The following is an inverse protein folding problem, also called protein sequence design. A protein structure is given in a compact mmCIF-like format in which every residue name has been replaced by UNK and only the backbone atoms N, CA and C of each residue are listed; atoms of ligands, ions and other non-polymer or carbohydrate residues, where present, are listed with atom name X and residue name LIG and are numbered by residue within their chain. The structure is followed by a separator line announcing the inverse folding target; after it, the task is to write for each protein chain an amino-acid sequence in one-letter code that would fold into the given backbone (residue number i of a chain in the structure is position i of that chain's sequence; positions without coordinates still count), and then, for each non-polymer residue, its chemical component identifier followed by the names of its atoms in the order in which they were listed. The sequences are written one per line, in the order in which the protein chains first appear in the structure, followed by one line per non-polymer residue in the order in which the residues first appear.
data_IF_679078153743
#
_entry.id   IF_679078153743
#
_cell.length_a   1.000
_cell.length_b   1.000
_cell.length_c   1.000
_cell.angle_alpha   90.00
_cell.angle_beta   90.00
_cell.angle_gamma   90.00
#
_symmetry.space_group_name_H-M   'P 1'
#
loop_
_entity.id
_entity.type
_entity.pdbx_description
1 polymer ?
#
# COMPACT_ATOMS: atom_id res chain seq x y z
N UNK A 1 -29.14 -36.17 43.33
CA UNK A 1 -28.28 -35.21 44.02
C UNK A 1 -26.67 -35.13 43.17
N UNK A 2 -26.87 -33.75 42.23
CA UNK A 2 -26.02 -33.95 41.25
C UNK A 2 -24.40 -33.15 41.72
N UNK A 3 -23.60 -34.31 40.76
CA UNK A 3 -22.09 -33.95 41.31
C UNK A 3 -21.97 -32.96 40.21
N UNK A 4 -20.81 -31.89 41.12
CA UNK A 4 -19.73 -30.53 40.34
C UNK A 4 -19.09 -30.81 39.77
N UNK A 5 -18.72 -31.43 38.44
CA UNK A 5 -17.67 -31.53 37.48
C UNK A 5 -16.72 -30.31 37.56
N UNK A 6 -15.58 -30.11 38.54
CA UNK A 6 -15.34 -28.90 38.18
C UNK A 6 -14.16 -28.79 36.81
N UNK A 7 -14.11 -27.85 36.04
CA UNK A 7 -13.53 -27.95 34.48
C UNK A 7 -12.38 -26.55 34.56
N UNK A 8 -11.35 -27.64 34.40
CA UNK A 8 -9.79 -26.64 34.58
C UNK A 8 -9.94 -26.38 33.33
N UNK A 9 -9.87 -25.59 32.94
CA UNK A 9 -9.40 -24.67 31.87
C UNK A 9 -8.28 -24.13 31.75
N UNK A 10 -7.29 -25.07 31.18
CA UNK A 10 -6.02 -25.07 30.54
C UNK A 10 -5.76 -24.04 29.41
N UNK A 11 -5.18 -22.66 30.06
CA UNK A 11 -4.55 -21.68 29.21
C UNK A 11 -3.11 -22.39 28.15
N UNK A 12 -3.34 -22.34 27.49
CA UNK A 12 -2.06 -22.25 26.18
C UNK A 12 -2.08 -21.14 25.93
N UNK A 13 -0.47 -20.61 26.93
CA UNK A 13 -0.11 -19.61 26.18
C UNK A 13 0.36 -19.84 25.00
N UNK A 14 -0.71 -19.38 23.73
CA UNK A 14 0.14 -19.58 22.60
C UNK A 14 1.44 -17.77 22.86
N UNK A 15 2.77 -18.74 22.66
CA UNK A 15 3.61 -17.85 22.07
C UNK A 15 3.54 -17.29 20.77
N UNK A 16 3.02 -16.20 20.72
CA UNK A 16 2.66 -15.52 19.16
C UNK A 16 4.00 -14.95 19.18
N UNK A 17 5.25 -15.66 18.25
CA UNK A 17 6.06 -15.03 17.45
C UNK A 17 5.72 -13.74 17.16
N UNK A 18 6.48 -12.56 17.60
CA UNK A 18 6.17 -11.20 17.72
C UNK A 18 6.96 -11.08 16.25
N UNK A 19 6.61 -11.55 14.74
CA UNK A 19 6.96 -10.96 13.52
C UNK A 19 7.19 -9.43 13.94
N UNK A 20 7.95 -8.86 13.19
CA UNK A 20 8.19 -7.07 13.64
C UNK A 20 6.82 -6.73 12.55
N UNK A 21 6.13 -5.93 13.47
CA UNK A 21 4.64 -5.13 12.95
C UNK A 21 4.79 -3.98 12.45
N UNK A 22 5.13 -3.67 11.25
CA UNK A 22 5.15 -2.26 10.49
C UNK A 22 3.92 -1.39 11.42
N UNK A 23 4.35 -0.64 11.36
CA UNK A 23 3.64 0.61 11.77
C UNK A 23 3.15 2.04 10.80
N UNK A 24 2.34 2.43 10.55
CA UNK A 24 1.80 3.37 9.40
C UNK A 24 1.36 5.05 9.49
N UNK A 25 1.97 6.05 9.30
CA UNK A 25 1.36 7.29 9.83
C UNK A 25 1.10 7.88 8.05
N UNK A 26 0.04 8.48 8.04
CA UNK A 26 -0.55 9.35 7.00
C UNK A 26 -0.21 11.25 7.36
N UNK A 27 1.33 11.69 6.52
CA UNK A 27 1.23 12.65 6.69
C UNK A 27 0.74 13.68 6.40
N UNK A 28 0.10 15.15 6.87
CA UNK A 28 0.01 16.21 5.90
C UNK A 28 1.09 17.02 6.35
N UNK A 29 1.47 17.86 4.93
CA UNK A 29 2.64 18.65 5.06
C UNK A 29 2.32 20.05 5.68
N UNK A 30 2.57 20.80 6.04
CA UNK A 30 2.51 21.84 6.19
C UNK A 30 2.79 23.10 5.02
N UNK A 31 3.61 22.99 3.79
CA UNK A 31 3.82 23.27 2.37
C UNK A 31 2.75 22.20 1.63
N UNK A 32 1.25 23.33 1.68
CA UNK A 32 0.17 22.91 0.70
C UNK A 32 0.50 23.33 -1.08
N UNK A 33 2.04 23.73 -1.33
CA UNK A 33 1.82 23.97 -2.87
C UNK A 33 1.90 22.53 -3.61
N UNK A 34 1.34 23.07 -4.50
CA UNK A 34 1.42 21.58 -5.27
C UNK A 34 2.66 21.23 -6.64
N UNK A 35 3.42 21.28 -5.48
CA UNK A 35 4.83 21.31 -6.08
C UNK A 35 5.88 19.81 -5.42
N UNK A 36 6.55 19.42 -5.98
CA UNK A 36 7.44 18.27 -5.39
C UNK A 36 9.06 18.73 -4.93
N UNK A 37 8.53 20.16 -4.70
CA UNK A 37 9.77 21.08 -4.21
C UNK A 37 9.15 21.64 -2.83
N UNK A 38 8.73 20.81 -1.69
CA UNK A 38 8.74 21.51 -0.53
C UNK A 38 9.59 21.09 0.70
N UNK A 39 9.49 22.02 1.61
CA UNK A 39 10.16 21.35 2.86
C UNK A 39 10.11 20.31 3.56
N UNK A 40 10.64 19.57 3.76
CA UNK A 40 10.10 17.92 4.57
C UNK A 40 9.88 17.11 3.41
N UNK A 41 10.06 17.94 2.00
CA UNK A 41 10.17 16.33 0.84
C UNK A 41 10.78 15.19 0.74
N UNK A 42 10.44 13.95 1.11
CA UNK A 42 11.36 12.79 0.76
C UNK A 42 12.60 13.05 -0.27
N UNK A 43 13.90 12.56 -0.11
CA UNK A 43 14.74 12.93 -0.69
C UNK A 43 15.41 11.40 -1.14
N UNK A 44 15.27 11.45 -2.59
CA UNK A 44 15.65 9.99 -3.20
C UNK A 44 17.04 9.84 -4.05
N UNK A 45 18.51 9.96 -3.52
CA UNK A 45 19.53 10.02 -4.31
C UNK A 45 20.63 9.99 -3.55
N UNK A 46 21.39 8.94 -4.28
CA UNK A 46 22.70 8.04 -3.89
C UNK A 46 24.05 8.52 -3.06
N UNK A 47 23.60 9.68 -2.14
CA UNK A 47 24.40 9.83 -1.03
C UNK A 47 23.99 9.83 0.50
N UNK A 48 22.53 9.21 0.40
CA UNK A 48 22.34 8.42 1.36
C UNK A 48 22.95 6.63 1.88
N UNK A 49 23.01 6.20 2.71
CA UNK A 49 23.84 4.42 2.32
C UNK A 49 22.29 4.07 1.73
N UNK A 50 22.68 2.97 1.06
CA UNK A 50 22.19 2.15 0.11
C UNK A 50 21.23 1.41 0.82
N UNK A 51 19.94 1.76 0.33
CA UNK A 51 18.96 1.32 1.33
C UNK A 51 18.12 2.30 2.38
N UNK A 52 18.42 3.70 2.46
CA UNK A 52 17.97 4.54 3.08
C UNK A 52 16.56 4.95 2.28
N UNK A 53 15.61 4.52 2.40
CA UNK A 53 14.41 4.98 2.44
C UNK A 53 13.71 5.99 2.94
N UNK A 54 14.08 6.76 4.05
CA UNK A 54 13.43 7.38 5.56
C UNK A 54 13.89 8.66 5.56
N UNK A 55 14.68 9.62 4.56
CA UNK A 55 15.15 10.74 4.79
C UNK A 55 14.19 12.22 3.99
N UNK A 56 14.45 13.13 4.58
CA UNK A 56 13.31 14.06 4.47
C UNK A 56 14.53 15.81 3.94
N UNK A 57 14.14 16.37 3.28
CA UNK A 57 14.83 17.80 2.86
C UNK A 57 15.10 18.18 4.15
N UNK A 58 14.10 18.42 5.05
CA UNK A 58 14.62 19.13 6.44
C UNK A 58 15.49 18.26 7.32
N UNK A 59 16.60 18.70 8.41
CA UNK A 59 17.30 18.69 9.12
C UNK A 59 16.39 18.46 10.46
N UNK A 60 15.36 19.05 10.77
CA UNK A 60 14.65 18.61 12.30
C UNK A 60 13.44 17.55 11.93
N UNK A 61 13.04 17.19 11.29
CA UNK A 61 12.40 16.51 10.87
C UNK A 61 13.26 14.91 10.84
N UNK A 62 14.35 15.06 10.06
CA UNK A 62 15.32 13.70 9.91
C UNK A 62 15.15 13.24 11.43
N UNK A 63 15.72 14.24 12.24
CA UNK A 63 15.69 14.48 14.31
C UNK A 63 14.64 13.10 14.19
N UNK A 64 13.48 13.65 14.34
CA UNK A 64 12.21 12.80 14.65
C UNK A 64 12.09 11.16 13.95
N UNK A 65 12.66 11.23 12.40
CA UNK A 65 12.13 10.17 11.51
C UNK A 65 13.60 9.15 12.43
N UNK A 66 14.68 9.03 12.55
CA UNK A 66 16.12 8.81 13.20
C UNK A 66 15.89 8.03 14.43
N UNK A 67 14.99 8.85 15.23
CA UNK A 67 14.88 8.49 16.59
C UNK A 67 13.54 7.64 17.23
N UNK A 68 12.65 7.03 15.56
CA UNK A 68 11.34 6.08 15.76
C UNK A 68 11.55 5.15 15.16
N UNK A 69 12.50 4.69 14.84
CA UNK A 69 12.74 3.17 13.91
C UNK A 69 11.98 3.61 12.62
N UNK A 70 12.01 5.03 11.90
CA UNK A 70 11.24 4.79 10.67
C UNK A 70 12.43 4.09 9.63
N UNK A 71 11.41 3.36 8.84
CA UNK A 71 12.24 2.47 7.17
C UNK A 71 11.59 3.33 6.50
N UNK A 72 10.53 3.82 6.08
CA UNK A 72 10.79 4.67 5.05
C UNK A 72 9.70 5.62 5.05
N UNK A 73 9.74 6.81 4.35
CA UNK A 73 9.03 8.12 4.44
C UNK A 73 9.08 8.45 2.62
N UNK A 74 7.87 8.79 2.32
CA UNK A 74 7.72 8.64 0.86
C UNK A 74 6.05 9.48 0.54
N UNK A 75 6.10 9.70 -0.45
CA UNK A 75 4.96 10.76 -1.30
C UNK A 75 3.57 9.65 -1.33
N UNK A 76 2.69 9.43 -1.21
CA UNK A 76 1.58 8.84 -1.62
C UNK A 76 1.24 9.39 -2.77
N UNK A 77 1.19 8.64 -3.67
CA UNK A 77 1.31 8.81 -5.44
C UNK A 77 -0.41 9.08 -5.57
N UNK A 78 -1.57 7.91 -4.96
CA UNK A 78 -2.69 8.30 -5.58
C UNK A 78 -3.65 8.79 -4.76
N UNK A 79 -3.29 9.98 -4.33
CA UNK A 79 -3.88 10.77 -3.37
C UNK A 79 -3.84 12.20 -4.07
N UNK A 80 -5.49 12.92 -4.26
CA UNK A 80 -4.75 14.25 -5.00
C UNK A 80 -4.06 15.12 -4.57
N UNK A 81 -3.98 15.94 -5.40
CA UNK A 81 -2.46 16.59 -5.11
C UNK A 81 -2.52 18.09 -5.69
N UNK A 82 -4.06 18.88 -4.50
CA UNK A 82 -4.35 20.26 -5.02
C UNK A 82 -3.86 21.68 -4.12
N UNK A 83 -3.83 22.45 -5.15
CA UNK A 83 -3.68 23.88 -4.70
C UNK A 83 -4.66 24.53 -4.04
N UNK A 84 -6.32 24.24 -4.89
CA UNK A 84 -7.23 25.08 -4.46
C UNK A 84 -7.80 25.44 -2.97
N UNK A 85 -7.70 24.32 -2.72
CA UNK A 85 -8.37 23.96 -1.11
C UNK A 85 -7.13 23.50 0.03
N UNK A 86 -5.89 23.69 -0.20
CA UNK A 86 -4.78 23.55 0.55
C UNK A 86 -4.44 22.55 1.08
N UNK A 87 -4.34 21.50 0.41
CA UNK A 87 -4.33 19.93 1.00
C UNK A 87 -3.76 19.21 -0.31
N UNK A 88 -2.09 19.20 -0.36
CA UNK A 88 -1.20 18.61 -0.88
C UNK A 88 0.02 18.03 -0.48
N UNK A 89 1.29 17.36 -1.24
CA UNK A 89 2.40 16.75 -0.62
C UNK A 89 2.00 15.52 0.37
N UNK A 90 1.18 14.65 0.71
CA UNK A 90 0.81 14.22 1.35
C UNK A 90 1.82 12.79 1.78
N UNK A 91 2.15 12.42 2.71
CA UNK A 91 3.17 11.62 2.77
C UNK A 91 3.16 10.21 3.61
N UNK A 92 3.79 9.03 3.67
CA UNK A 92 3.81 8.00 4.33
C UNK A 92 4.83 7.89 5.22
N UNK A 93 4.61 7.73 6.47
CA UNK A 93 5.51 7.26 7.28
C UNK A 93 5.82 5.35 7.27
N UNK A 94 6.44 4.82 7.55
CA UNK A 94 6.64 3.23 7.92
C UNK A 94 7.68 3.29 8.89
N UNK A 95 7.39 2.96 9.98
CA UNK A 95 8.12 2.83 11.05
C UNK A 95 8.07 1.12 11.64
N UNK A 96 9.49 0.38 11.67
CA UNK A 96 8.99 -0.64 12.55
C UNK A 96 9.46 -1.03 14.18
N UNK A 97 8.41 -1.50 14.50
CA UNK A 97 8.66 -1.86 16.38
C UNK A 97 8.15 -0.50 16.62
N UNK A 98 7.54 0.36 16.40
CA UNK A 98 7.53 1.56 16.61
C UNK A 98 5.93 2.06 17.29
N UNK A 99 5.65 2.91 18.21
CA UNK A 99 4.19 3.10 19.01
C UNK A 99 4.33 4.65 17.70
N UNK A 100 3.68 4.21 16.89
CA UNK A 100 2.56 5.29 15.99
C UNK A 100 2.19 6.85 16.25
N UNK A 101 1.73 6.22 17.70
CA UNK A 101 0.56 7.34 18.24
C UNK A 101 1.60 8.25 18.86
N UNK A 102 2.87 7.90 19.49
CA UNK A 102 3.48 9.05 20.33
C UNK A 102 4.52 8.98 18.79
N UNK A 103 4.63 8.40 17.60
CA UNK A 103 5.50 9.10 16.56
C UNK A 103 4.92 9.79 15.88
N UNK A 104 3.00 9.92 15.88
CA UNK A 104 2.21 10.95 15.13
C UNK A 104 2.51 12.43 16.11
N UNK A 105 2.57 11.87 17.22
CA UNK A 105 2.46 13.29 18.52
C UNK A 105 3.86 14.02 18.34
N UNK A 106 5.00 13.27 18.44
CA UNK A 106 6.20 13.73 18.23
C UNK A 106 6.34 14.53 16.71
N UNK A 107 5.71 14.04 15.38
CA UNK A 107 5.68 15.30 13.83
C UNK A 107 4.39 16.08 14.32
N UNK A 108 3.59 16.15 15.24
CA UNK A 108 2.77 16.90 15.34
C UNK A 108 3.38 18.32 16.14
N UNK A 109 4.63 17.72 16.86
CA UNK A 109 5.29 18.78 17.62
C UNK A 109 5.93 19.56 16.65
N UNK A 110 6.13 19.14 15.87
CA UNK A 110 6.96 20.23 14.58
C UNK A 110 6.08 20.66 13.50
N UNK A 111 5.24 21.57 13.92
CA UNK A 111 4.37 21.97 13.20
C UNK A 111 5.21 23.03 11.76
N UNK A 112 6.52 23.71 11.51
CA UNK A 112 7.13 24.03 10.40
C UNK A 112 7.14 23.55 9.50
N UNK A 113 6.86 21.78 9.49
CA UNK A 113 7.00 20.55 8.27
C UNK A 113 5.65 19.69 8.16
N UNK A 114 5.14 19.86 9.54
CA UNK A 114 3.98 18.94 9.61
C UNK A 114 3.23 19.69 10.46
N UNK A 115 1.81 19.33 9.05
CA UNK A 115 0.82 20.02 9.55
C UNK A 115 -0.09 19.10 10.45
N UNK A 116 -0.55 18.05 9.78
CA UNK A 116 -1.13 16.67 10.60
C UNK A 116 -0.41 15.42 10.64
N UNK A 117 -0.70 14.86 11.65
CA UNK A 117 -0.11 13.11 11.62
C UNK A 117 -0.88 12.61 12.19
N UNK A 118 -1.45 11.37 11.03
CA UNK A 118 -2.45 10.39 11.28
C UNK A 118 -1.87 9.11 11.42
N UNK A 119 -2.24 8.53 12.89
CA UNK A 119 -1.35 7.17 12.77
C UNK A 119 -2.56 5.94 12.53
N UNK A 120 -2.20 5.25 11.67
CA UNK A 120 -2.73 4.28 11.10
C UNK A 120 -2.29 2.68 11.22
N UNK A 121 -3.78 2.11 11.48
CA UNK A 121 -4.23 1.00 12.07
C UNK A 121 -3.40 -0.42 10.86
N UNK A 122 -3.52 0.28 9.48
CA UNK A 122 -2.90 -0.61 8.61
C UNK A 122 -2.84 0.62 7.23
N UNK A 123 -2.73 0.40 6.26
CA UNK A 123 -2.40 0.63 4.95
C UNK A 123 -3.81 1.57 4.74
N UNK A 124 -4.47 2.08 5.83
CA UNK A 124 -5.77 2.52 5.02
C UNK A 124 -5.66 4.21 5.09
N UNK A 125 -6.20 4.43 4.19
CA UNK A 125 -6.43 6.29 4.11
C UNK A 125 -7.01 6.71 5.24
N UNK A 126 -6.34 7.83 5.70
CA UNK A 126 -7.21 8.70 7.09
C UNK A 126 -8.67 9.64 6.22
N UNK A 127 -8.24 10.00 5.19
CA UNK A 127 -9.15 10.97 4.87
C UNK A 127 -9.59 10.83 3.41
N UNK A 128 -8.92 9.87 2.28
CA UNK A 128 -9.59 9.72 1.02
C UNK A 128 -10.12 8.50 1.07
N UNK A 129 -11.06 8.74 0.01
CA UNK A 129 -12.39 7.50 -0.50
C UNK A 129 -12.69 7.61 -1.94
N UNK A 130 -13.37 6.19 -2.11
CA UNK A 130 -14.12 5.95 -3.50
C UNK A 130 -15.67 6.04 -3.11
N UNK A 131 -16.24 7.17 -3.99
CA UNK A 131 -17.84 6.38 -3.77
C UNK A 131 -18.29 6.73 -4.87
N UNK A 132 -19.27 5.64 -5.42
CA UNK A 132 -19.91 5.36 -6.01
C UNK A 132 -21.65 5.81 -6.06
N UNK A 133 -22.31 6.99 -6.66
CA UNK A 133 -23.13 7.08 -7.01
C UNK A 133 -24.39 6.19 -7.69
N UNK A 134 -25.76 6.21 -7.28
CA UNK A 134 -26.63 5.01 -7.58
C UNK A 134 -27.03 6.04 -8.90
N UNK A 135 -27.04 7.26 -9.21
CA UNK A 135 -27.70 8.18 -10.62
C UNK A 135 -26.46 8.95 -11.24
N UNK A 136 -26.45 8.65 -12.52
CA UNK A 136 -25.32 9.51 -13.29
C UNK A 136 -25.83 11.15 -12.91
N UNK A 137 -27.16 11.78 -12.56
CA UNK A 137 -27.75 12.98 -12.39
C UNK A 137 -27.33 13.49 -10.92
N UNK A 138 -27.70 12.72 -9.84
CA UNK A 138 -28.25 13.02 -8.67
C UNK A 138 -26.86 12.52 -8.03
N UNK A 139 -26.35 13.55 -6.75
CA UNK A 139 -25.27 13.77 -6.25
C UNK A 139 -24.26 14.36 -6.85
N UNK A 140 -24.33 15.23 -8.12
CA UNK A 140 -23.32 15.21 -8.68
C UNK A 140 -22.97 16.91 -8.21
N UNK A 141 -21.38 17.12 -8.40
CA UNK A 141 -20.64 18.41 -7.86
C UNK A 141 -21.19 19.23 -8.88
N UNK A 142 -21.33 20.37 -8.22
CA UNK A 142 -22.22 21.84 -8.54
C UNK A 142 -21.13 23.09 -8.37
N UNK A 143 -19.86 22.95 -7.23
CA UNK A 143 -19.44 23.92 -6.65
C UNK A 143 -18.85 24.11 -5.36
N UNK A 144 -18.27 24.74 -4.94
CA UNK A 144 -17.88 24.96 -3.74
C UNK A 144 -18.75 26.00 -2.69
N UNK A 145 -18.81 25.83 -1.51
CA UNK A 145 -19.10 27.44 -0.85
C UNK A 145 -18.14 26.96 0.89
N UNK A 146 -17.14 28.04 0.79
CA UNK A 146 -16.28 28.16 1.71
C UNK A 146 -15.40 27.01 1.85
N UNK A 147 -14.75 26.59 1.25
CA UNK A 147 -14.03 25.29 0.57
C UNK A 147 -14.60 23.84 0.81
N UNK A 148 -15.88 24.22 1.19
CA UNK A 148 -17.05 22.74 1.19
C UNK A 148 -17.70 22.55 -0.40
N UNK A 149 -17.27 21.43 -1.17
CA UNK A 149 -18.15 20.68 -2.07
C UNK A 149 -19.60 20.61 -1.77
N UNK A 150 -20.16 21.78 -2.79
CA UNK A 150 -21.65 21.38 -2.93
C UNK A 150 -21.89 20.81 -4.53
N UNK A 151 -23.16 19.72 -4.14
CA UNK A 151 -23.62 19.05 -5.13
C UNK A 151 -25.27 19.42 -4.77
N UNK A 152 -25.63 18.47 -6.57
CA UNK A 152 -27.38 18.93 -6.90
C UNK A 152 -27.66 18.16 -5.86
N UNK A 153 -27.66 17.28 -4.51
CA UNK A 153 -28.73 16.76 -3.51
C UNK A 153 -28.46 17.15 -2.07
N UNK A 154 -29.19 17.86 -1.24
CA UNK A 154 -29.11 18.53 -0.63
C UNK A 154 -28.55 17.76 0.70
N UNK A 155 -29.39 16.20 0.96
CA UNK A 155 -28.72 15.54 2.13
C UNK A 155 -27.28 15.29 2.08
N UNK A 156 -26.93 15.15 0.84
CA UNK A 156 -25.56 15.10 0.63
C UNK A 156 -24.90 15.88 0.73
N UNK A 157 -24.80 17.19 0.59
CA UNK A 157 -24.48 18.39 0.93
C UNK A 157 -24.76 18.65 2.30
N UNK A 158 -25.44 18.20 3.46
CA UNK A 158 -25.55 17.95 4.85
C UNK A 158 -24.42 17.25 5.19
N UNK A 159 -24.44 15.89 4.69
CA UNK A 159 -23.28 15.05 5.11
C UNK A 159 -21.72 15.65 4.75
N UNK A 160 -21.43 16.21 3.69
CA UNK A 160 -20.29 16.58 3.14
C UNK A 160 -20.05 17.99 4.00
N UNK A 161 -21.17 18.92 4.30
CA UNK A 161 -20.86 20.15 5.23
C UNK A 161 -20.50 19.37 6.67
N UNK A 162 -21.02 18.12 7.56
CA UNK A 162 -20.64 17.68 8.24
C UNK A 162 -19.62 17.47 8.84
N UNK A 163 -18.72 16.70 7.57
CA UNK A 163 -17.51 15.85 7.64
C UNK A 163 -16.36 16.71 7.05
N UNK A 164 -16.69 18.14 6.20
CA UNK A 164 -15.86 19.18 6.05
C UNK A 164 -14.86 18.55 4.25
N UNK A 165 -16.04 18.11 3.55
CA UNK A 165 -15.42 17.61 2.26
C UNK A 165 -15.54 18.34 1.52
N UNK A 166 -13.95 18.55 1.10
CA UNK A 166 -13.47 19.97 0.55
C UNK A 166 -12.97 19.53 -1.12
N UNK A 167 -12.83 18.02 -1.62
CA UNK A 167 -12.73 17.05 -2.40
C UNK A 167 -13.80 16.08 -3.12
N UNK A 168 -14.39 16.10 -4.51
CA UNK A 168 -15.24 14.96 -4.76
C UNK A 168 -15.55 15.52 -6.18
N UNK A 169 -14.70 14.50 -7.21
CA UNK A 169 -14.43 14.54 -8.45
C UNK A 169 -14.43 12.91 -8.93
N UNK A 170 -15.21 13.51 -10.56
CA UNK A 170 -15.67 12.07 -11.22
C UNK A 170 -14.26 11.42 -11.78
N UNK A 171 -13.84 10.17 -11.21
CA UNK A 171 -12.74 9.06 -11.68
C UNK A 171 -12.67 9.38 -13.04
N UNK A 172 -13.77 9.00 -14.08
CA UNK A 172 -13.68 8.64 -15.16
C UNK A 172 -14.66 9.12 -16.07
N UNK A 173 -14.74 10.80 -16.12
CA UNK A 173 -15.14 11.18 -16.85
C UNK A 173 -15.31 11.15 -18.19
N UNK A 174 -14.40 10.62 -19.28
CA UNK A 174 -14.51 10.60 -20.83
C UNK A 174 -15.51 8.79 -20.63
N UNK A 175 -15.96 8.88 -19.91
CA UNK A 175 -16.22 7.55 -20.06
C UNK A 175 -17.36 7.02 -20.57
N UNK A 176 -17.84 6.40 -22.09
CA UNK A 176 -19.12 5.71 -22.28
C UNK A 176 -20.23 5.12 -21.23
N UNK A 177 -19.03 4.56 -20.25
CA UNK A 177 -20.05 3.23 -19.51
C UNK A 177 -20.80 3.86 -18.48
N UNK A 178 -22.25 3.89 -18.47
CA UNK A 178 -22.88 4.70 -17.07
C UNK A 178 -22.73 4.00 -15.66
N UNK A 179 -21.50 3.11 -15.31
CA UNK A 179 -21.07 2.55 -14.16
C UNK A 179 -19.75 3.50 -13.79
N UNK A 180 -19.18 3.94 -14.73
CA UNK A 180 -18.10 4.64 -14.89
C UNK A 180 -17.99 6.16 -14.16
N UNK A 181 -19.01 6.40 -15.02
CA UNK A 181 -19.43 7.83 -15.00
C UNK A 181 -19.88 7.92 -13.22
N UNK A 182 -20.46 7.15 -12.97
CA UNK A 182 -21.07 7.31 -11.21
C UNK A 182 -19.60 6.86 -10.39
N UNK A 183 -18.76 6.85 -10.83
CA UNK A 183 -17.65 6.62 -9.83
C UNK A 183 -17.11 7.45 -9.85
N UNK A 184 -16.26 8.27 -8.20
CA UNK A 184 -15.96 9.37 -7.52
C UNK A 184 -14.96 9.03 -6.82
N UNK A 185 -14.19 10.18 -6.43
CA UNK A 185 -13.30 10.27 -5.26
C UNK A 185 -12.78 11.46 -4.37
N UNK A 186 -13.16 11.20 -3.40
CA UNK A 186 -13.46 12.28 -2.27
C UNK A 186 -12.45 12.27 -1.08
N UNK A 187 -12.48 13.67 -0.74
CA UNK A 187 -11.22 13.81 0.62
C UNK A 187 -11.93 14.46 2.05
N UNK A 188 -11.61 14.67 2.45
CA UNK A 188 -12.27 14.96 3.84
C UNK A 188 -11.16 16.04 4.43
N UNK A 189 -11.71 16.75 5.58
CA UNK A 189 -10.95 16.77 6.61
C UNK A 189 -11.53 16.67 7.38
N UNK A 190 -11.74 14.77 7.63
CA UNK A 190 -12.45 14.10 8.44
C UNK A 190 -11.57 12.75 8.75
N UNK A 191 -12.01 12.21 9.51
CA UNK A 191 -11.54 10.43 9.71
C UNK A 191 -12.67 9.92 8.42
N UNK A 192 -12.18 9.36 7.10
CA UNK A 192 -13.06 8.60 6.46
C UNK A 192 -13.78 7.40 7.00
N UNK A 193 -13.56 6.56 8.11
CA UNK A 193 -14.35 5.45 8.64
C UNK A 193 -15.72 6.09 8.91
N UNK A 194 -15.32 7.54 9.65
CA UNK A 194 -16.75 7.91 10.30
C UNK A 194 -17.80 8.43 9.04
N UNK A 195 -17.29 9.51 7.98
CA UNK A 195 -17.81 9.86 6.88
C UNK A 195 -18.01 8.47 6.08
N UNK A 196 -17.41 7.66 6.04
CA UNK A 196 -17.87 6.31 5.17
C UNK A 196 -19.48 5.50 5.87
N UNK A 197 -19.39 5.77 7.31
CA UNK A 197 -20.43 5.16 7.71
C UNK A 197 -21.62 6.06 7.29
N UNK A 198 -21.65 7.79 7.03
CA UNK A 198 -22.74 8.18 7.23
C UNK A 198 -23.13 8.29 5.70
N UNK A 199 -21.90 8.23 4.84
CA UNK A 199 -22.21 7.55 3.01
C UNK A 199 -22.88 6.10 3.04
N UNK A 200 -22.66 5.37 3.75
CA UNK A 200 -23.61 4.00 3.45
C UNK A 200 -25.03 4.34 3.89
N UNK A 201 -25.23 5.17 5.02
CA UNK A 201 -26.34 5.47 5.29
C UNK A 201 -27.68 6.10 4.59
N UNK A 202 -26.49 6.41 3.47
CA UNK A 202 -27.47 7.79 2.72
C UNK A 202 -27.84 6.94 1.28
N UNK A 203 -28.51 5.66 0.98
CA UNK A 203 -28.49 4.87 0.01
C UNK A 203 -29.40 5.58 -1.00
N UNK A 204 -30.06 6.95 -0.82
CA UNK A 204 -30.80 7.27 -1.87
C UNK A 204 -30.01 8.03 -2.55
N UNK A 205 -28.65 8.21 -2.65
CA UNK A 205 -28.22 8.75 -3.47
C UNK A 205 -26.56 7.84 -3.73
N UNK A 206 -26.13 7.20 -2.72
CA UNK A 206 -24.85 6.16 -2.68
C UNK A 206 -25.37 4.87 -2.88
N UNK A 207 -24.47 4.43 -4.07
CA UNK A 207 -24.40 3.19 -3.89
C UNK A 207 -23.44 2.31 -3.56
N UNK A 208 -22.10 2.61 -3.56
CA UNK A 208 -20.95 2.04 -3.09
C UNK A 208 -19.95 2.86 -2.43
N UNK A 209 -19.39 2.44 -1.31
CA UNK A 209 -18.35 3.30 -0.83
C UNK A 209 -17.00 2.87 0.15
N UNK A 210 -15.91 3.06 -0.48
CA UNK A 210 -14.64 2.43 -0.45
C UNK A 210 -13.84 3.20 0.41
N UNK A 211 -13.03 2.78 1.54
CA UNK A 211 -11.64 3.46 2.06
C UNK A 211 -10.28 2.68 1.02
N UNK A 212 -9.99 3.51 0.88
CA UNK A 212 -8.92 3.28 -0.04
C UNK A 212 -7.38 2.98 0.28
N UNK A 213 -6.50 2.31 0.30
CA UNK A 213 -5.08 1.88 0.95
C UNK A 213 -4.11 2.62 0.48
N UNK A 214 -3.55 2.92 1.12
CA UNK A 214 -2.49 4.23 1.04
C UNK A 214 -1.36 3.17 0.47
N UNK A 215 -0.88 3.64 -1.12
CA UNK A 215 0.82 3.24 -1.80
C UNK A 215 1.44 4.10 -1.95
N UNK A 216 2.83 4.07 -1.63
CA UNK A 216 4.05 4.75 -1.73
C UNK A 216 4.93 3.63 -2.58
N UNK A 217 5.55 4.23 -3.55
CA UNK A 217 5.97 3.59 -5.00
C UNK A 217 5.93 2.02 -5.31
N UNK A 218 4.62 2.71 -6.36
CA UNK A 218 4.32 1.50 -7.41
C UNK A 218 5.35 1.11 -8.26
N UNK A 219 6.70 0.02 -7.64
CA UNK A 219 7.66 -0.27 -8.20
C UNK A 219 8.19 -1.38 -7.69
N UNK A 220 7.80 -1.85 -6.77
CA UNK A 220 8.22 -3.21 -6.14
C UNK A 220 7.67 -4.83 -6.59
N UNK A 221 7.60 -5.63 -7.49
CA UNK A 221 6.78 -6.77 -7.30
C UNK A 221 7.06 -7.39 -6.02
N UNK A 222 6.47 -7.72 -4.87
CA UNK A 222 6.89 -8.18 -3.70
C UNK A 222 7.54 -9.60 -3.91
N UNK A 223 8.71 -9.43 -4.04
CA UNK A 223 9.81 -10.73 -3.97
C UNK A 223 9.36 -11.59 -2.57
N UNK A 224 8.38 -12.45 -3.01
CA UNK A 224 8.25 -13.18 -2.07
C UNK A 224 9.38 -14.31 -2.05
N UNK A 225 10.32 -13.90 -0.73
CA UNK A 225 11.14 -14.99 -0.38
C UNK A 225 10.62 -16.50 -0.77
N UNK A 226 11.16 -17.63 -1.22
CA UNK A 226 10.81 -18.61 -0.99
C UNK A 226 11.63 -18.72 0.07
N UNK A 227 11.47 -18.92 1.06
CA UNK A 227 12.62 -19.06 1.79
C UNK A 227 12.37 -20.59 2.48
N UNK A 228 13.38 -20.88 1.83
CA UNK A 228 13.99 -22.34 1.57
C UNK A 228 13.78 -23.65 1.12
N UNK A 229 13.89 -22.84 -0.77
CA UNK A 229 13.74 -23.79 -1.56
C UNK A 229 15.45 -23.43 -2.23
N UNK A 230 15.33 -25.21 -2.40
CA UNK A 230 17.03 -25.11 -2.72
C UNK A 230 16.69 -26.34 -4.54
N UNK A 231 18.12 -25.53 -5.14
CA UNK A 231 18.20 -25.73 -6.61
C UNK A 231 19.49 -26.94 -6.34
N UNK A 232 19.82 -27.69 -7.02
CA UNK A 232 21.03 -28.25 -6.73
C UNK A 232 20.87 -29.98 -7.77
N UNK A 233 22.11 -30.17 -8.11
CA UNK A 233 23.37 -29.64 -8.19
C UNK A 233 23.81 -28.16 -9.00
N UNK A 234 24.29 -27.73 -8.59
CA UNK A 234 24.61 -25.94 -9.30
C UNK A 234 26.28 -26.12 -9.29
N UNK A 235 27.08 -26.33 -10.05
CA UNK A 235 26.87 -25.95 -11.74
C UNK A 235 26.13 -27.80 -11.79
N UNK A 236 24.84 -27.29 -12.64
CA UNK A 236 24.12 -28.86 -13.06
C UNK A 236 24.64 -29.18 -14.23
N UNK A 237 24.48 -30.64 -14.89
CA UNK A 237 25.43 -31.11 -15.84
C UNK A 237 24.12 -31.19 -17.05
N UNK A 238 22.92 -32.78 -16.75
CA UNK A 238 21.27 -32.32 -17.32
C UNK A 238 20.28 -32.67 -16.60
N UNK A 239 20.54 -32.72 -15.42
CA UNK A 239 18.93 -32.37 -14.62
C UNK A 239 19.39 -31.89 -13.08
N UNK A 240 18.68 -30.70 -13.05
CA UNK A 240 18.53 -30.17 -11.85
C UNK A 240 17.20 -30.10 -10.90
N UNK A 241 17.62 -30.41 -9.90
CA UNK A 241 16.74 -30.92 -8.57
C UNK A 241 16.12 -29.58 -8.08
N UNK A 242 15.29 -29.68 -7.58
CA UNK A 242 14.47 -28.81 -6.87
C UNK A 242 13.80 -28.75 -5.30
N UNK A 243 14.07 -28.54 -4.43
CA UNK A 243 13.44 -29.10 -2.97
C UNK A 243 12.71 -28.26 -1.96
N UNK A 244 12.32 -28.30 -1.72
CA UNK A 244 11.03 -27.58 -0.69
C UNK A 244 10.28 -27.05 -0.88
N UNK A 245 10.26 -26.99 -2.22
CA UNK A 245 9.15 -26.16 -3.39
C UNK A 245 7.58 -26.35 -3.10
N UNK A 246 6.63 -25.64 -2.43
CA UNK A 246 5.30 -26.36 -2.47
C UNK A 246 4.35 -25.26 -3.25
N UNK A 247 3.16 -25.59 -3.75
CA UNK A 247 2.56 -24.90 -4.50
C UNK A 247 3.07 -24.34 -5.75
N UNK A 248 3.79 -24.86 -6.59
CA UNK A 248 4.78 -24.22 -7.63
C UNK A 248 3.10 -24.21 -9.03
N UNK A 249 2.82 -23.47 -9.26
CA UNK A 249 2.37 -23.65 -10.78
C UNK A 249 3.39 -23.62 -12.33
N UNK A 250 4.20 -23.06 -12.42
CA UNK A 250 5.17 -23.28 -13.16
C UNK A 250 6.56 -22.90 -12.69
N UNK A 251 7.36 -23.55 -13.66
CA UNK A 251 9.14 -23.69 -14.04
C UNK A 251 9.38 -22.72 -14.88
N UNK A 252 10.28 -21.21 -15.18
CA UNK A 252 10.35 -21.29 -16.36
C UNK A 252 12.34 -21.04 -16.14
N UNK A 253 13.07 -21.67 -17.24
CA UNK A 253 14.33 -21.02 -17.91
C UNK A 253 14.42 -19.45 -19.17
N UNK A 254 15.56 -18.98 -18.63
CA UNK A 254 15.77 -17.88 -19.31
C UNK A 254 17.61 -17.78 -19.63
N UNK A 255 17.45 -17.39 -20.27
CA UNK A 255 19.05 -17.15 -20.70
C UNK A 255 19.10 -16.05 -20.13
N UNK A 256 20.93 -15.50 -20.31
CA UNK A 256 21.36 -14.05 -19.12
C UNK A 256 20.61 -13.30 -20.41
N UNK A 257 20.62 -13.27 -21.37
CA UNK A 257 20.21 -12.47 -22.98
C UNK A 257 18.30 -12.26 -22.72
N UNK A 258 17.67 -12.80 -21.03
CA UNK A 258 16.15 -13.16 -20.71
C UNK A 258 15.57 -13.85 -21.92
N UNK A 259 15.85 -14.63 -22.65
CA UNK A 259 15.45 -15.60 -23.77
C UNK A 259 14.55 -16.50 -22.77
N UNK A 260 13.08 -16.84 -22.98
CA UNK A 260 12.26 -18.06 -22.55
C UNK A 260 13.19 -19.08 -23.22
N UNK A 261 13.83 -19.84 -22.22
CA UNK A 261 14.72 -21.46 -23.10
C UNK A 261 13.70 -22.88 -22.70
N UNK A 262 12.68 -22.46 -21.43
CA UNK A 262 11.89 -23.95 -20.86
C UNK A 262 10.88 -23.39 -20.04
N UNK A 263 10.05 -24.01 -20.48
CA UNK A 263 8.79 -23.82 -19.23
C UNK A 263 8.12 -25.31 -19.47
N UNK A 264 7.62 -25.47 -17.74
CA UNK A 264 7.31 -26.51 -17.23
C UNK A 264 6.35 -26.19 -16.18
N UNK A 265 5.04 -26.96 -16.62
CA UNK A 265 3.87 -26.73 -15.66
C UNK A 265 3.29 -27.62 -15.34
N UNK A 266 4.30 -28.92 -15.24
CA UNK A 266 4.26 -30.33 -14.33
C UNK A 266 5.24 -30.87 -13.60
N UNK A 267 5.11 -31.70 -12.64
CA UNK A 267 6.41 -32.22 -12.19
C UNK A 267 7.64 -31.57 -11.32
N UNK A 268 7.39 -30.37 -10.41
CA UNK A 268 8.25 -29.81 -10.20
C UNK A 268 9.00 -29.95 -9.18
N UNK A 269 10.09 -31.18 -9.35
CA UNK A 269 11.28 -31.50 -8.39
C UNK A 269 11.92 -31.52 -9.15
N UNK A 270 11.97 -31.26 -10.20
CA UNK A 270 12.92 -31.63 -11.33
C UNK A 270 13.04 -31.25 -12.78
N UNK A 271 14.12 -30.24 -12.93
CA UNK A 271 13.66 -29.77 -14.39
C UNK A 271 14.87 -30.16 -15.06
N UNK A 272 14.69 -31.08 -16.60
CA UNK A 272 15.63 -31.53 -17.81
C UNK A 272 16.21 -30.45 -18.32
N UNK A 273 17.47 -30.06 -18.24
CA UNK A 273 18.08 -29.03 -18.78
C UNK A 273 19.56 -29.71 -19.36
N UNK A 274 19.37 -30.80 -20.06
CA UNK A 274 20.43 -31.03 -21.14
C UNK A 274 19.99 -30.93 -22.57
N UNK A 275 18.97 -30.41 -22.90
CA UNK A 275 19.17 -29.63 -24.00
C UNK A 275 20.08 -28.24 -24.06
N UNK A 276 20.07 -27.80 -22.95
CA UNK A 276 20.87 -26.59 -22.88
C UNK A 276 22.28 -26.57 -22.73
N UNK A 277 22.71 -25.54 -23.91
CA UNK A 277 24.29 -25.28 -24.02
C UNK A 277 24.80 -24.83 -22.62
N UNK A 278 26.57 -25.51 -21.94
CA UNK A 278 26.97 -24.51 -21.30
C UNK A 278 26.68 -23.09 -20.90
N UNK A 279 26.78 -22.58 -19.95
CA UNK A 279 26.53 -21.55 -19.99
C UNK A 279 25.59 -20.80 -18.42
N UNK A 280 25.08 -19.69 -17.95
CA UNK A 280 24.60 -19.05 -16.80
C UNK A 280 23.30 -19.17 -17.50
N UNK A 281 22.07 -19.47 -16.07
CA UNK A 281 20.72 -19.53 -16.88
C UNK A 281 19.94 -18.39 -15.13
N UNK A 282 18.62 -18.28 -15.77
CA UNK A 282 17.87 -17.86 -14.46
C UNK A 282 17.02 -19.10 -14.37
N UNK A 283 16.50 -19.23 -12.89
CA UNK A 283 15.31 -20.10 -12.96
C UNK A 283 14.20 -19.72 -12.33
N UNK A 284 13.01 -19.26 -13.06
CA UNK A 284 12.13 -18.92 -11.99
C UNK A 284 11.04 -19.71 -11.72
N UNK A 285 10.54 -19.38 -10.46
CA UNK A 285 9.46 -20.31 -9.99
C UNK A 285 8.86 -20.00 -9.66
N UNK A 286 7.54 -20.40 -9.71
CA UNK A 286 6.20 -19.46 -9.68
C UNK A 286 5.12 -20.21 -9.38
N UNK A 287 4.28 -19.95 -8.22
CA UNK A 287 3.40 -20.53 -7.35
C UNK A 287 2.03 -20.40 -8.05
N UNK A 288 1.08 -20.77 -7.25
CA UNK A 288 -0.47 -20.67 -7.51
C UNK A 288 -0.91 -19.58 -7.20
N UNK A 289 -0.26 -18.53 -6.42
CA UNK A 289 -0.86 -16.95 -6.15
C UNK A 289 -0.04 -16.11 -7.14
N UNK A 290 0.52 -16.84 -7.96
CA UNK A 290 1.43 -15.86 -9.15
C UNK A 290 2.79 -15.04 -8.43
N UNK A 291 2.78 -15.47 -7.44
CA UNK A 291 4.20 -15.11 -6.86
C UNK A 291 5.51 -15.64 -7.23
N UNK A 292 6.54 -15.62 -7.80
CA UNK A 292 7.78 -15.56 -8.08
C UNK A 292 9.09 -15.28 -7.33
N UNK A 293 10.02 -16.83 -7.63
CA UNK A 293 11.18 -15.96 -7.12
C UNK A 293 12.33 -16.79 -7.84
N UNK A 294 13.92 -16.31 -8.10
CA UNK A 294 14.57 -16.27 -9.43
C UNK A 294 15.78 -16.51 -8.91
N UNK A 295 16.47 -17.58 -9.69
CA UNK A 295 18.03 -18.60 -8.89
C UNK A 295 18.65 -18.68 -9.90
N UNK A 296 19.72 -17.91 -9.82
CA UNK A 296 21.00 -18.34 -10.86
C UNK A 296 21.40 -19.43 -10.95
N UNK A 297 21.54 -20.19 -12.21
CA UNK A 297 21.87 -21.61 -12.44
C UNK A 297 23.14 -21.54 -13.36
N UNK A 298 24.31 -22.26 -13.27
CA UNK A 298 25.78 -22.99 -14.04
C UNK A 298 25.45 -23.67 -14.25
N UNK A 299 25.34 -24.15 -15.85
CA UNK A 299 24.90 -25.32 -16.26
C UNK A 299 26.43 -25.06 -17.29
N UNK A 300 26.61 -26.55 -16.71
CA UNK A 300 28.54 -27.51 -17.56
C UNK A 300 28.02 -28.09 -19.10
#
# INVERSE_FOLDING_TARGET
MKTKITLTTLFLISVVCSFAQEKFIQIEMADQSPTFNFVGHPTYYYDVPSGATDYSSDTGLNAILSGNNVIAYDIIEFMPNMSINGYANWTLVVCDNCDNVQLAADLEAYPTVIRNAYPMDERISYNHMYVKILDIATGVPTGSSNGIITTNDAGLNAIFNTYNVYYYEQLFPSSSSNSSLRAYELMCDCNSFNLKAALDAYTTVIEVTERLEIISQALSTPEVSFSNVNLYPNPVKNTLNISNATNLMSIEVYSVQGQLMLTQKNQFTTVDMSSLKSGLYFVKLIDNANNSSTFKIVKN
#
